data_IF_042314732883
#
_entry.id   IF_042314732883
#
_cell.length_a   1.000
_cell.length_b   1.000
_cell.length_c   1.000
_cell.angle_alpha   90.00
_cell.angle_beta   90.00
_cell.angle_gamma   90.00
#
_symmetry.space_group_name_H-M   'P 1'
#
loop_
_entity.id
_entity.type
_entity.pdbx_description
1 polymer ?
#
# COMPACT_ATOMS: atom_id res chain seq x y z
N UNK A 1 7.48 15.19 7.37
CA UNK A 1 5.77 15.56 7.00
C UNK A 1 5.70 15.24 6.03
N UNK A 2 4.47 15.65 4.87
CA UNK A 2 4.30 15.07 3.93
C UNK A 2 3.89 16.63 3.41
N UNK A 3 4.18 16.83 1.93
CA UNK A 3 3.62 18.04 1.47
C UNK A 3 2.13 17.71 0.94
N UNK A 4 1.27 18.94 0.83
CA UNK A 4 -0.29 18.37 0.17
C UNK A 4 -0.44 17.35 -1.06
N UNK A 5 0.79 17.81 -1.88
CA UNK A 5 1.14 16.88 -2.93
C UNK A 5 0.98 15.19 -2.86
N UNK A 6 1.87 15.39 -2.03
CA UNK A 6 2.36 13.91 -1.75
C UNK A 6 1.16 13.33 -1.15
N UNK A 7 0.67 13.67 0.28
CA UNK A 7 -0.42 12.94 0.45
C UNK A 7 -1.91 13.00 -0.45
N UNK A 8 -2.05 14.01 -1.38
CA UNK A 8 -3.09 13.58 -2.75
C UNK A 8 -2.80 12.44 -3.33
N UNK A 9 -1.07 12.45 -3.85
CA UNK A 9 -0.58 11.34 -4.24
C UNK A 9 -0.54 9.86 -3.79
N UNK A 10 -0.44 9.87 -2.20
CA UNK A 10 -0.51 8.75 -1.18
C UNK A 10 -1.72 7.96 -1.24
N UNK A 11 -3.10 9.00 -1.27
CA UNK A 11 -4.24 8.43 -1.57
C UNK A 11 -4.83 7.75 -2.70
N UNK A 12 -4.28 8.72 -3.74
CA UNK A 12 -4.13 7.84 -5.22
C UNK A 12 -3.33 7.05 -5.57
N UNK A 13 -2.34 6.37 -5.03
CA UNK A 13 -1.56 5.34 -4.86
C UNK A 13 -1.83 3.93 -4.00
N UNK A 14 -2.60 4.33 -3.21
CA UNK A 14 -3.02 3.87 -1.79
C UNK A 14 -3.44 1.95 -2.96
N UNK A 15 -4.25 2.15 -3.74
CA UNK A 15 -4.93 1.08 -4.15
C UNK A 15 -3.69 0.14 -4.38
N UNK A 16 -2.92 0.32 -5.28
CA UNK A 16 -1.67 -0.53 -5.51
C UNK A 16 -0.71 -0.85 -4.76
N UNK A 17 -0.42 0.34 -3.59
CA UNK A 17 0.47 -0.24 -2.42
C UNK A 17 0.11 -1.21 -1.44
N UNK A 18 -1.28 -1.28 -1.41
CA UNK A 18 -2.54 -1.88 -0.66
C UNK A 18 -2.32 -3.54 -1.45
N UNK A 19 -2.66 -3.47 -2.83
CA UNK A 19 -2.31 -4.74 -3.32
C UNK A 19 -0.98 -5.74 -3.23
N UNK A 20 0.25 -4.69 -3.38
CA UNK A 20 1.20 -5.41 -3.24
C UNK A 20 1.30 -5.63 -1.87
N UNK A 21 0.88 -5.02 -0.99
CA UNK A 21 1.46 -5.78 0.73
C UNK A 21 0.21 -6.97 0.60
N UNK A 22 -0.76 -6.75 0.47
CA UNK A 22 -1.46 -8.18 -0.23
C UNK A 22 -0.87 -9.26 -0.66
N UNK A 23 -0.45 -9.17 -1.94
CA UNK A 23 0.52 -9.98 -2.66
C UNK A 23 1.46 -10.47 -2.00
N UNK A 24 2.28 -9.96 -1.33
CA UNK A 24 3.12 -10.17 -0.80
C UNK A 24 2.97 -10.71 0.66
N UNK A 25 2.03 -10.89 1.75
CA UNK A 25 1.89 -11.35 2.58
C UNK A 25 1.21 -12.78 2.18
N UNK A 26 0.77 -13.17 0.94
CA UNK A 26 -0.08 -14.25 0.54
C UNK A 26 1.69 -14.89 -0.30
N UNK A 27 2.15 -14.56 -0.23
CA UNK A 27 3.41 -15.15 -0.66
C UNK A 27 4.27 -15.76 0.28
N UNK A 28 4.46 -14.85 1.38
CA UNK A 28 4.38 -15.26 2.74
C UNK A 28 4.07 -16.52 3.37
N UNK A 29 2.90 -16.41 3.53
CA UNK A 29 2.51 -17.71 3.93
C UNK A 29 2.19 -18.72 2.96
N UNK A 30 2.40 -18.60 1.85
CA UNK A 30 2.55 -20.14 0.58
C UNK A 30 3.69 -20.82 0.59
N UNK A 31 4.66 -19.79 0.99
CA UNK A 31 6.08 -20.01 1.07
C UNK A 31 6.64 -20.38 2.32
N UNK A 32 6.11 -20.78 3.41
CA UNK A 32 6.00 -21.39 4.79
C UNK A 32 5.49 -22.81 4.91
N UNK A 33 4.70 -23.39 3.43
CA UNK A 33 3.97 -25.02 3.43
C UNK A 33 5.05 -25.88 2.75
N UNK A 34 6.06 -24.93 2.07
CA UNK A 34 7.12 -26.17 0.77
C UNK A 34 8.49 -26.28 1.95
N UNK A 35 8.46 -25.64 2.49
CA UNK A 35 9.98 -26.03 2.54
C UNK A 35 10.53 -27.29 3.49
N UNK A 36 9.87 -28.31 4.01
CA UNK A 36 9.60 -29.88 4.76
C UNK A 36 8.89 -30.92 3.79
N UNK A 37 8.91 -30.48 2.50
CA UNK A 37 8.75 -31.99 1.71
C UNK A 37 9.72 -32.89 1.80
N UNK A 38 9.24 -33.45 2.46
CA UNK A 38 10.47 -35.42 2.70
C UNK A 38 11.63 -35.87 1.29
N UNK A 39 12.05 -34.91 0.49
CA UNK A 39 12.58 -35.18 -0.25
C UNK A 39 14.12 -34.54 -0.38
N UNK A 40 14.01 -33.91 1.01
CA UNK A 40 15.68 -33.54 1.35
C UNK A 40 16.53 -34.38 1.50
N UNK A 41 16.44 -35.45 0.88
CA UNK A 41 17.34 -36.61 1.35
C UNK A 41 18.65 -37.50 0.00
N UNK A 42 19.49 -36.18 -0.41
CA UNK A 42 20.02 -36.23 -1.89
C UNK A 42 21.04 -35.69 -1.60
N UNK A 43 22.52 -35.22 -0.71
CA UNK A 43 23.45 -34.69 -1.01
C UNK A 43 24.33 -34.57 -1.81
N UNK A 44 23.88 -33.43 -3.26
CA UNK A 44 25.08 -33.76 -4.26
C UNK A 44 25.53 -32.18 -4.49
N UNK A 45 26.81 -32.09 -4.48
CA UNK A 45 28.13 -31.17 -5.12
C UNK A 45 27.94 -30.09 -4.50
N UNK A 46 29.20 -29.86 -3.64
CA UNK A 46 29.81 -28.63 -2.85
C UNK A 46 30.07 -27.76 -4.30
N UNK A 47 29.90 -26.56 -4.43
CA UNK A 47 30.28 -25.49 -4.79
C UNK A 47 29.98 -23.80 -5.23
N UNK A 48 30.31 -23.09 -4.35
CA UNK A 48 30.27 -21.59 -4.29
C UNK A 48 28.44 -21.58 -3.71
N UNK A 49 28.12 -21.59 -2.86
CA UNK A 49 26.50 -21.37 -2.58
C UNK A 49 26.51 -19.89 -1.95
N UNK A 50 28.03 -19.60 -1.45
CA UNK A 50 27.76 -18.22 -0.36
C UNK A 50 27.44 -17.24 -1.09
N UNK A 51 27.70 -17.03 -2.48
CA UNK A 51 27.33 -15.42 -3.18
C UNK A 51 25.79 -15.61 -3.20
N UNK A 52 25.29 -16.82 -3.58
CA UNK A 52 23.58 -16.53 -4.12
C UNK A 52 22.65 -16.83 -2.61
N UNK A 53 23.19 -16.89 -1.81
CA UNK A 53 22.56 -16.93 -0.23
C UNK A 53 22.20 -15.90 0.46
N UNK A 54 23.63 -15.21 -0.02
CA UNK A 54 24.23 -13.41 0.31
C UNK A 54 23.05 -12.37 -0.48
N UNK A 55 23.31 -12.57 -1.92
CA UNK A 55 22.37 -11.86 -2.59
C UNK A 55 20.98 -11.89 -2.27
N UNK A 56 20.43 -13.42 -2.11
CA UNK A 56 18.77 -13.40 -1.67
C UNK A 56 18.54 -12.81 -0.46
N UNK A 57 19.32 -12.98 0.77
CA UNK A 57 19.47 -12.33 2.22
C UNK A 57 19.14 -10.64 1.75
N UNK A 58 20.04 -9.94 1.22
CA UNK A 58 20.42 -9.01 0.99
C UNK A 58 19.22 -8.11 0.05
N UNK A 59 18.83 -9.20 -0.59
CA UNK A 59 17.47 -8.73 -1.84
C UNK A 59 16.29 -8.78 -0.53
N UNK A 60 15.84 -9.81 -0.21
CA UNK A 60 15.01 -10.42 0.91
C UNK A 60 15.10 -8.97 2.10
N UNK A 61 15.88 -8.23 2.72
CA UNK A 61 15.91 -7.45 3.55
C UNK A 61 15.83 -5.84 3.14
N UNK A 62 16.44 -5.72 1.75
CA UNK A 62 15.61 -4.71 0.79
C UNK A 62 14.75 -4.83 0.62
N UNK A 63 13.93 -5.51 0.42
CA UNK A 63 12.33 -5.53 -0.48
C UNK A 63 11.49 -5.46 0.87
N UNK A 64 11.81 -5.85 2.20
CA UNK A 64 11.02 -5.80 3.49
C UNK A 64 11.31 -4.74 3.96
N UNK A 65 12.62 -3.71 3.89
CA UNK A 65 12.24 -2.24 3.89
C UNK A 65 11.96 -1.56 3.17
N UNK A 66 11.42 -1.59 1.95
CA UNK A 66 10.55 -1.21 0.61
C UNK A 66 8.88 -1.27 1.08
N UNK A 67 8.83 -2.42 1.17
CA UNK A 67 7.64 -2.72 2.13
C UNK A 67 7.18 -2.57 2.94
N UNK A 68 7.53 -2.28 4.14
CA UNK A 68 7.50 -1.36 5.44
C UNK A 68 7.42 0.14 5.29
N UNK A 69 8.01 0.66 4.58
CA UNK A 69 7.89 1.95 4.21
C UNK A 69 6.52 1.88 3.12
N UNK A 70 5.66 1.12 2.53
CA UNK A 70 4.88 1.00 1.87
C UNK A 70 3.74 1.22 2.84
N UNK A 71 3.76 -0.01 3.60
CA UNK A 71 3.02 -0.52 5.53
C UNK A 71 2.32 0.72 6.34
N UNK A 72 3.77 1.54 6.30
CA UNK A 72 3.52 3.11 6.64
C UNK A 72 2.84 3.80 6.39
N UNK A 73 3.17 4.05 4.73
CA UNK A 73 2.28 5.57 4.44
C UNK A 73 0.60 4.73 4.35
N UNK A 74 0.48 3.55 3.91
CA UNK A 74 -0.87 2.84 4.21
C UNK A 74 -1.49 3.36 5.54
N UNK A 75 -0.63 2.61 6.61
CA UNK A 75 -1.67 3.27 8.06
C UNK A 75 -1.26 4.36 8.00
N UNK A 76 -0.49 5.40 7.71
CA UNK A 76 -1.07 6.65 7.86
C UNK A 76 -2.29 7.26 7.01
N UNK A 77 -3.01 7.13 5.97
CA UNK A 77 -4.23 7.39 5.83
C UNK A 77 -4.76 6.46 6.76
N UNK A 78 -5.33 5.33 6.90
CA UNK A 78 -5.95 4.24 8.16
C UNK A 78 -6.34 4.69 9.17
N UNK A 79 -5.43 5.49 9.45
CA UNK A 79 -5.09 5.33 10.83
C UNK A 79 -5.81 7.11 11.24
N UNK A 80 -6.05 8.04 9.76
CA UNK A 80 -7.02 9.13 10.04
C UNK A 80 -7.85 9.32 9.56
N UNK A 81 -8.54 8.14 8.83
CA UNK A 81 -9.88 8.55 8.24
C UNK A 81 -10.53 8.35 9.26
N UNK A 82 -11.00 8.34 10.52
CA UNK A 82 -11.89 8.47 11.39
C UNK A 82 -11.96 9.81 11.29
N UNK A 83 -11.15 11.15 11.16
CA UNK A 83 -11.32 12.73 11.60
C UNK A 83 -12.04 12.68 10.52
N UNK A 84 -12.00 12.35 9.21
CA UNK A 84 -13.28 12.78 7.81
C UNK A 84 -14.41 12.50 8.52
N UNK A 85 -15.34 13.86 9.34
CA UNK A 85 -16.54 13.59 10.00
C UNK A 85 -17.53 13.92 8.70
N UNK A 86 -17.08 13.87 6.82
CA UNK A 86 -18.27 14.19 6.04
C UNK A 86 -18.67 13.35 5.58
N UNK A 87 -19.78 12.28 5.59
CA UNK A 87 -20.14 10.90 4.76
C UNK A 87 -19.93 11.24 3.48
N UNK A 88 -19.86 12.54 3.02
CA UNK A 88 -19.78 11.93 1.70
C UNK A 88 -18.09 12.36 1.13
N UNK A 89 -17.75 13.22 1.77
CA UNK A 89 -15.91 13.06 1.76
C UNK A 89 -15.46 11.49 2.14
N UNK A 90 -15.83 10.83 3.31
CA UNK A 90 -15.63 9.84 3.58
C UNK A 90 -15.76 8.44 2.52
N UNK A 91 -16.85 8.77 2.06
CA UNK A 91 -17.21 7.92 0.80
C UNK A 91 -16.28 8.03 -0.38
N UNK A 92 -15.97 9.42 -0.85
CA UNK A 92 -14.87 9.70 -2.14
C UNK A 92 -14.09 8.95 -1.49
N UNK A 93 -13.54 9.32 -0.66
CA UNK A 93 -11.80 8.70 0.01
C UNK A 93 -11.99 7.07 -0.30
N UNK A 94 -12.88 6.29 0.26
CA UNK A 94 -12.80 4.78 -0.14
C UNK A 94 -13.31 4.44 -0.83
N UNK A 95 -13.92 5.22 -2.26
CA UNK A 95 -13.82 5.20 -3.78
C UNK A 95 -12.40 5.32 -4.82
N UNK A 96 -11.61 5.92 -3.77
CA UNK A 96 -10.41 6.14 -4.39
C UNK A 96 -9.43 5.52 -4.22
N UNK A 97 -9.35 5.16 -2.51
CA UNK A 97 -8.64 3.98 -2.28
C UNK A 97 -8.71 2.62 -2.68
N UNK A 98 -10.26 2.48 -3.36
CA UNK A 98 -10.09 1.09 -4.06
C UNK A 98 -9.67 1.18 -5.70
N UNK A 99 -9.47 2.43 -5.99
CA UNK A 99 -8.43 2.89 -7.45
C UNK A 99 -9.73 2.75 -8.12
N UNK A 100 -10.70 3.37 -7.92
CA UNK A 100 -11.74 4.29 -8.85
C UNK A 100 -11.32 5.41 -9.15
N UNK A 101 -11.62 5.20 -10.38
CA UNK A 101 -11.67 6.86 -11.45
C UNK A 101 -12.24 7.66 -10.87
N UNK A 102 -11.81 8.69 -10.92
CA UNK A 102 -12.74 10.28 -10.80
C UNK A 102 -13.45 10.41 -11.55
N UNK A 103 -13.81 9.89 -12.33
CA UNK A 103 -14.99 10.11 -13.83
C UNK A 103 -15.73 9.16 -13.20
N UNK A 104 -15.76 8.12 -12.63
CA UNK A 104 -16.19 7.34 -12.16
C UNK A 104 -17.30 7.30 -10.91
N UNK A 105 -16.37 7.73 -10.28
CA UNK A 105 -16.93 8.25 -8.80
C UNK A 105 -17.61 9.48 -8.94
N UNK A 106 -17.51 10.52 -9.93
CA UNK A 106 -18.47 11.78 -10.19
C UNK A 106 -19.86 11.06 -10.59
N UNK A 107 -19.93 10.00 -11.63
CA UNK A 107 -20.93 9.70 -12.46
C UNK A 107 -21.95 8.86 -10.97
N UNK A 108 -20.92 8.10 -9.79
CA UNK A 108 -22.19 7.54 -9.03
C UNK A 108 -22.91 8.40 -8.03
N UNK A 109 -21.67 9.28 -7.63
CA UNK A 109 -22.49 10.64 -6.67
C UNK A 109 -22.88 11.46 -7.69
N UNK A 110 -23.39 11.52 -8.82
CA UNK A 110 -23.70 12.68 -9.57
C UNK A 110 -23.45 13.68 -9.14
N UNK A 111 -22.42 13.97 -9.02
CA UNK A 111 -21.59 15.59 -8.88
C UNK A 111 -20.40 15.70 -10.01
N UNK A 112 -20.45 17.16 -10.12
CA UNK A 112 -19.11 17.38 -10.80
C UNK A 112 -17.77 17.02 -10.73
N UNK A 113 -16.51 16.63 -11.53
CA UNK A 113 -15.34 16.13 -11.41
C UNK A 113 -14.55 17.17 -10.70
N UNK A 114 -15.23 18.52 -10.86
CA UNK A 114 -14.30 19.70 -9.71
C UNK A 114 -14.78 19.75 -8.27
N UNK A 115 -16.24 19.33 -7.97
CA UNK A 115 -16.83 18.84 -6.72
C UNK A 115 -15.90 17.62 -5.78
N UNK A 116 -15.31 17.17 -6.48
CA UNK A 116 -14.49 16.29 -5.97
C UNK A 116 -13.13 16.30 -6.35
N UNK A 117 -12.38 17.32 -6.89
CA UNK A 117 -11.18 17.59 -6.48
C UNK A 117 -11.10 18.58 -5.46
N UNK A 118 -12.16 19.21 -5.02
CA UNK A 118 -12.21 20.13 -3.99
C UNK A 118 -12.70 19.35 -2.53
N UNK A 119 -13.21 18.21 -2.40
CA UNK A 119 -13.59 17.73 -1.65
C UNK A 119 -12.23 16.88 -1.44
N UNK A 120 -11.43 16.08 -2.31
CA UNK A 120 -10.00 16.09 -1.98
C UNK A 120 -9.13 16.86 -1.68
N UNK A 121 -9.14 17.81 -1.99
CA UNK A 121 -8.32 18.89 -1.45
C UNK A 121 -8.78 18.90 -0.02
N UNK A 122 -10.18 18.82 0.41
CA UNK A 122 -10.33 19.31 1.71
C UNK A 122 -10.01 18.16 2.64
N UNK A 123 -9.84 17.25 2.74
CA UNK A 123 -9.22 15.69 2.82
C UNK A 123 -8.22 15.79 3.38
N UNK A 124 -6.96 16.07 2.25
CA UNK A 124 -5.50 16.68 2.11
C UNK A 124 -5.44 17.63 3.42
N UNK A 125 -6.42 18.66 3.50
CA UNK A 125 -6.26 19.73 4.72
C UNK A 125 -6.10 19.20 5.48
N UNK A 126 -7.21 18.06 5.71
CA UNK A 126 -7.35 16.89 7.47
C UNK A 126 -6.04 16.19 7.73
N UNK A 127 -5.62 15.54 6.75
CA UNK A 127 -4.53 14.81 7.09
C UNK A 127 -3.44 15.65 7.23
N UNK A 128 -2.90 16.76 6.63
CA UNK A 128 -1.99 17.92 6.80
C UNK A 128 -2.43 18.82 8.45
N UNK A 129 -3.25 18.66 8.81
CA UNK A 129 -3.56 19.32 10.51
C UNK A 129 -2.93 18.39 11.20
N UNK A 130 -3.32 16.63 11.22
CA UNK A 130 -2.65 15.96 11.94
C UNK A 130 -1.15 16.13 11.90
N UNK A 131 -0.46 16.45 11.01
CA UNK A 131 1.15 16.03 10.58
C UNK A 131 1.74 17.71 11.65
N UNK A 132 1.03 18.06 12.15
CA UNK A 132 1.53 20.05 12.81
C UNK A 132 1.54 19.45 14.04
#
# INVERSE_FOLDING_TARGET
>A
MYTPTEVKQLITDYHWMRRLIDHQVYEYDSTSIGQYGIESAMPKAQGGTGDKVLVRVIKNDKDRRKTQELIEKVAFIDDHEHLITNDKNYHILQLLKQGEKINTIAMLMKVDRKEIYRKLDIIVNIYMNVQT
#
